data_IF_692073276533
#
_entry.id   IF_692073276533
#
_cell.length_a   1.000
_cell.length_b   1.000
_cell.length_c   1.000
_cell.angle_alpha   90.00
_cell.angle_beta   90.00
_cell.angle_gamma   90.00
#
_symmetry.space_group_name_H-M   'P 1'
#
loop_
_entity.id
_entity.type
_entity.pdbx_description
1 polymer ?
#
# COMPACT_ATOMS: atom_id res chain seq x y z
N UNK A 1 -45.93 30.95 -38.20
CA UNK A 1 -45.87 29.46 -38.96
C UNK A 1 -44.01 29.20 -38.45
N UNK A 2 -44.16 28.55 -36.87
CA UNK A 2 -42.89 28.36 -36.20
C UNK A 2 -42.75 26.93 -36.59
N UNK A 3 -41.70 26.57 -37.09
CA UNK A 3 -40.96 25.26 -37.84
C UNK A 3 -39.87 24.69 -36.76
N UNK A 4 -40.38 24.15 -35.82
CA UNK A 4 -40.00 23.56 -35.14
C UNK A 4 -38.75 22.20 -35.30
N UNK A 5 -37.27 22.54 -35.01
CA UNK A 5 -36.52 21.91 -35.61
C UNK A 5 -36.23 20.38 -34.20
N UNK A 6 -36.63 18.90 -35.32
CA UNK A 6 -36.59 17.92 -34.39
C UNK A 6 -35.49 17.38 -33.54
N UNK A 7 -34.72 17.81 -32.51
CA UNK A 7 -33.60 17.43 -32.22
C UNK A 7 -33.60 15.64 -32.28
N UNK A 8 -32.77 15.36 -33.07
CA UNK A 8 -32.68 13.48 -33.24
C UNK A 8 -31.81 13.36 -32.71
N UNK A 9 -31.93 12.81 -31.35
CA UNK A 9 -31.09 12.22 -30.44
C UNK A 9 -30.57 10.75 -30.61
N UNK A 10 -29.13 10.82 -31.49
CA UNK A 10 -28.56 9.71 -32.26
C UNK A 10 -28.41 8.86 -30.52
N UNK A 11 -28.98 7.92 -30.15
CA UNK A 11 -28.19 6.86 -29.14
C UNK A 11 -27.17 6.07 -30.15
N UNK A 12 -26.64 6.17 -29.91
CA UNK A 12 -25.15 5.82 -30.02
C UNK A 12 -24.65 4.48 -29.07
N UNK A 13 -25.05 3.22 -29.72
CA UNK A 13 -24.97 2.32 -28.79
C UNK A 13 -23.31 1.79 -29.52
N UNK A 14 -22.58 1.95 -28.50
CA UNK A 14 -21.05 1.62 -28.58
C UNK A 14 -20.92 0.26 -27.93
N UNK A 15 -20.60 -0.67 -28.72
CA UNK A 15 -20.22 -2.39 -28.62
C UNK A 15 -19.14 -1.88 -28.17
N UNK A 16 -17.85 -2.03 -27.16
CA UNK A 16 -16.75 -2.48 -26.25
C UNK A 16 -16.23 -3.67 -27.27
N UNK A 17 -14.96 -3.79 -27.25
CA UNK A 17 -14.51 -5.19 -27.74
C UNK A 17 -13.75 -5.82 -26.28
N UNK A 18 -14.07 -7.23 -26.27
CA UNK A 18 -13.06 -8.01 -24.83
C UNK A 18 -11.78 -7.77 -25.34
N UNK A 19 -11.13 -6.94 -24.32
CA UNK A 19 -10.05 -6.78 -24.26
C UNK A 19 -9.24 -7.55 -22.80
N UNK A 20 -8.32 -7.78 -22.71
CA UNK A 20 -7.17 -8.17 -21.89
C UNK A 20 -5.99 -7.11 -21.91
N UNK A 21 -5.72 -6.62 -20.54
CA UNK A 21 -4.12 -5.84 -20.64
C UNK A 21 -3.80 -6.05 -19.35
N UNK A 22 -2.59 -6.68 -19.25
CA UNK A 22 -1.25 -6.81 -18.46
C UNK A 22 -0.47 -6.22 -18.45
N UNK A 23 0.10 -5.92 -17.13
CA UNK A 23 1.63 -5.87 -16.71
C UNK A 23 1.78 -6.80 -15.83
N UNK A 24 3.23 -6.58 -15.34
CA UNK A 24 3.90 -7.99 -14.42
C UNK A 24 2.96 -7.41 -12.55
N UNK A 25 2.60 -6.35 -12.42
CA UNK A 25 1.10 -5.72 -11.24
C UNK A 25 -0.01 -6.50 -11.59
N UNK A 26 -0.54 -6.21 -12.24
CA UNK A 26 -2.23 -6.37 -12.34
C UNK A 26 -2.59 -7.40 -13.81
N UNK A 27 -4.03 -7.35 -14.05
CA UNK A 27 -4.59 -8.13 -15.47
C UNK A 27 -5.91 -7.40 -15.10
N UNK A 28 -6.25 -6.70 -16.49
CA UNK A 28 -7.61 -5.43 -16.75
C UNK A 28 -7.90 -6.83 -17.85
N UNK A 29 -9.64 -6.67 -17.22
CA UNK A 29 -10.83 -7.38 -18.51
C UNK A 29 -11.83 -6.46 -18.94
N UNK A 30 -11.24 -5.95 -20.06
CA UNK A 30 -12.58 -4.86 -20.63
C UNK A 30 -13.60 -5.55 -21.14
N UNK A 31 -14.90 -5.47 -20.73
CA UNK A 31 -16.15 -5.53 -22.09
C UNK A 31 -17.24 -4.82 -22.24
N UNK A 32 -18.31 -5.28 -22.42
CA UNK A 32 -19.55 -4.45 -22.30
C UNK A 32 -19.97 -4.10 -21.03
N UNK A 33 -19.80 -4.53 -20.21
CA UNK A 33 -20.02 -4.30 -18.95
C UNK A 33 -19.30 -3.94 -17.81
N UNK A 34 -17.84 -3.26 -18.24
CA UNK A 34 -17.45 -2.21 -17.59
C UNK A 34 -15.66 -3.34 -17.97
N UNK A 35 -14.89 -2.40 -16.82
CA UNK A 35 -13.28 -3.06 -16.41
C UNK A 35 -13.28 -3.58 -15.34
N UNK A 36 -12.89 -4.79 -15.46
CA UNK A 36 -12.19 -5.41 -14.02
C UNK A 36 -10.89 -5.71 -13.74
N UNK A 37 -10.12 -5.43 -12.68
CA UNK A 37 -8.78 -5.70 -12.90
C UNK A 37 -8.49 -5.78 -11.60
N UNK A 38 -7.50 -7.19 -11.32
CA UNK A 38 -7.00 -7.86 -10.65
C UNK A 38 -5.46 -7.88 -10.42
N UNK A 39 -5.17 -7.50 -9.29
CA UNK A 39 -3.52 -7.89 -8.88
C UNK A 39 -2.96 -9.58 -9.79
N UNK A 40 -1.75 -9.73 -10.20
CA UNK A 40 -1.61 -10.72 -10.39
C UNK A 40 -1.22 -11.06 -9.16
N UNK A 41 -1.39 -12.89 -9.24
CA UNK A 41 -0.86 -13.31 -7.87
C UNK A 41 0.63 -13.75 -7.42
N UNK A 42 0.99 -13.03 -6.36
CA UNK A 42 2.18 -13.10 -5.93
C UNK A 42 3.14 -11.91 -6.72
N UNK A 43 2.61 -10.81 -7.22
CA UNK A 43 2.71 -9.86 -7.19
C UNK A 43 3.42 -8.58 -6.31
N UNK A 44 4.08 -8.22 -5.81
CA UNK A 44 4.63 -7.06 -5.20
C UNK A 44 3.17 -6.11 -4.21
N UNK A 45 2.47 -6.08 -4.94
CA UNK A 45 1.39 -5.17 -4.45
C UNK A 45 -0.25 -6.31 -4.25
N UNK A 46 -0.39 -7.31 -4.27
CA UNK A 46 -1.29 -8.20 -4.35
C UNK A 46 -0.59 -8.99 -2.92
N UNK A 47 0.85 -9.33 -2.83
CA UNK A 47 1.05 -9.89 -1.41
C UNK A 47 0.88 -8.35 -0.26
N UNK A 48 1.28 -7.03 -0.65
CA UNK A 48 1.44 -6.10 0.04
C UNK A 48 -0.02 -5.85 0.33
N UNK A 49 -1.27 -5.59 -0.68
CA UNK A 49 -2.93 -6.04 -0.33
C UNK A 49 -3.14 -6.98 0.62
N UNK A 50 -3.11 -8.10 0.61
CA UNK A 50 -2.92 -9.33 1.26
C UNK A 50 -2.74 -9.12 2.84
N UNK A 51 -1.25 -8.84 2.72
CA UNK A 51 -0.73 -8.41 4.10
C UNK A 51 -1.57 -7.04 4.52
N UNK A 52 -1.69 -5.91 4.15
CA UNK A 52 -2.58 -5.11 4.72
C UNK A 52 -3.42 -5.19 5.53
N UNK A 53 -4.62 -5.66 3.87
CA UNK A 53 -5.91 -6.64 4.75
C UNK A 53 -5.90 -7.41 5.71
N UNK A 54 -5.27 -7.92 5.47
CA UNK A 54 -5.13 -9.24 6.85
C UNK A 54 -4.66 -8.34 7.70
N UNK A 55 -4.31 -7.51 8.44
CA UNK A 55 -3.09 -7.37 9.35
C UNK A 55 -3.26 -5.50 10.20
N UNK A 56 -3.81 -5.27 9.08
CA UNK A 56 -4.05 -3.32 9.46
C UNK A 56 -4.45 -3.01 10.92
N UNK A 57 -5.37 -3.82 11.15
CA UNK A 57 -6.66 -3.90 12.18
C UNK A 57 -5.27 -4.51 13.98
N UNK A 58 -4.09 -5.30 13.64
CA UNK A 58 -3.61 -5.50 14.04
C UNK A 58 -2.52 -4.50 14.83
N UNK A 59 -1.93 -4.24 13.47
CA UNK A 59 -0.96 -2.14 13.79
C UNK A 59 -1.78 -1.48 14.26
N UNK A 60 -2.92 -1.08 14.20
CA UNK A 60 -3.24 0.07 14.31
C UNK A 60 -4.12 0.08 15.84
N UNK A 61 -4.05 -1.24 16.56
CA UNK A 61 -4.45 -1.59 17.73
C UNK A 61 -2.74 -1.83 19.09
N UNK A 62 -2.01 -1.73 17.96
CA UNK A 62 -0.79 -1.71 18.31
C UNK A 62 -0.09 -0.49 18.70
N UNK A 63 -0.53 0.58 17.73
CA UNK A 63 -0.13 2.05 17.97
C UNK A 63 -1.07 2.75 19.24
N UNK A 64 -2.35 2.03 19.37
CA UNK A 64 -3.04 2.98 20.19
C UNK A 64 -2.58 2.35 21.33
N UNK A 65 -2.59 1.05 21.43
CA UNK A 65 -2.76 0.64 22.55
C UNK A 65 -0.98 -0.42 22.68
N UNK A 66 0.06 -0.13 22.74
CA UNK A 66 1.26 -0.16 22.72
C UNK A 66 1.54 -1.33 24.06
N UNK A 67 1.70 -2.77 23.63
CA UNK A 67 2.39 -2.96 25.25
C UNK A 67 3.85 -3.63 24.99
N UNK A 68 4.15 -4.01 26.33
CA UNK A 68 5.40 -4.76 26.73
C UNK A 68 5.43 -6.22 26.77
N UNK A 69 4.24 -6.73 26.21
CA UNK A 69 3.70 -8.09 25.90
C UNK A 69 3.95 -8.56 24.74
N UNK A 70 4.18 -7.60 23.37
CA UNK A 70 4.34 -8.03 22.53
C UNK A 70 5.55 -8.10 22.28
N UNK A 71 5.70 -9.92 21.39
CA UNK A 71 6.54 -10.51 21.29
C UNK A 71 8.04 -9.68 21.21
N UNK A 72 8.04 -8.69 20.53
CA UNK A 72 8.85 -8.29 19.92
C UNK A 72 9.50 -6.81 21.05
N UNK A 73 8.55 -6.51 21.62
CA UNK A 73 8.94 -5.36 22.94
C UNK A 73 9.55 -6.27 24.07
N UNK A 74 8.93 -7.17 24.44
CA UNK A 74 9.26 -8.51 25.59
C UNK A 74 10.71 -8.69 25.15
N UNK A 75 11.21 -9.03 23.75
CA UNK A 75 12.64 -9.60 23.64
C UNK A 75 13.86 -8.63 23.90
N UNK A 76 13.19 -7.28 23.37
CA UNK A 76 13.82 -6.08 23.82
C UNK A 76 14.25 -5.84 25.27
N UNK A 77 13.12 -5.66 26.07
CA UNK A 77 13.14 -5.65 27.20
C UNK A 77 13.90 -6.37 27.94
N UNK A 78 13.67 -7.46 27.62
CA UNK A 78 14.49 -9.05 28.23
C UNK A 78 15.97 -8.73 27.76
N UNK A 79 16.33 -8.44 26.76
CA UNK A 79 17.63 -8.49 26.72
C UNK A 79 18.20 -6.98 26.91
N UNK A 80 17.55 -5.92 26.89
CA UNK A 80 18.51 -4.90 28.44
C UNK A 80 18.39 -5.73 29.32
N UNK A 81 17.38 -6.45 30.61
CA UNK A 81 17.78 -7.06 31.76
C UNK A 81 18.88 -7.55 31.96
N UNK A 82 18.93 -8.39 30.68
CA UNK A 82 20.10 -9.59 31.02
C UNK A 82 21.19 -8.75 30.95
N UNK A 83 21.34 -7.47 29.86
CA UNK A 83 22.63 -6.82 30.11
C UNK A 83 23.19 -5.86 31.58
N UNK A 84 21.94 -5.27 31.58
CA UNK A 84 22.03 -4.26 33.26
C UNK A 84 21.69 -5.28 34.39
N UNK A 85 21.48 -6.35 34.42
CA UNK A 85 21.78 -7.67 35.24
C UNK A 85 23.20 -7.77 35.73
N UNK A 86 23.44 -8.27 34.09
CA UNK A 86 25.24 -8.49 34.10
C UNK A 86 26.10 -7.50 34.69
N UNK A 87 26.26 -6.12 34.00
CA UNK A 87 26.75 -5.24 34.35
C UNK A 87 26.81 -4.72 35.94
N UNK A 88 25.51 -4.78 36.62
CA UNK A 88 25.21 -4.62 37.87
C UNK A 88 25.93 -5.72 38.56
N UNK A 89 26.27 -7.08 38.39
CA UNK A 89 26.86 -8.24 39.30
C UNK A 89 28.67 -7.85 39.16
N UNK A 90 29.09 -7.14 37.48
CA UNK A 90 30.45 -7.18 37.86
C UNK A 90 30.69 -6.10 38.39
N UNK A 91 29.84 -4.77 38.72
CA UNK A 91 30.00 -3.92 39.54
C UNK A 91 30.24 -3.90 40.85
N UNK A 92 29.20 -4.91 41.05
CA UNK A 92 29.20 -5.79 42.36
C UNK A 92 30.32 -5.94 43.07
N UNK A 93 30.58 -7.42 41.97
CA UNK A 93 31.88 -7.86 42.41
C UNK A 93 32.86 -7.17 42.89
N UNK A 94 33.10 -6.40 41.82
CA UNK A 94 34.76 -5.96 41.46
C UNK A 94 34.84 -4.51 42.12
N UNK A 95 33.84 -3.55 42.30
CA UNK A 95 33.71 -2.36 42.87
C UNK A 95 33.29 -2.05 44.43
N UNK A 96 32.85 -3.27 44.88
CA UNK A 96 32.21 -3.29 45.67
C UNK A 96 32.22 -4.36 46.80
N UNK A 97 32.27 -5.54 46.60
CA UNK A 97 32.62 -7.03 47.24
C UNK A 97 34.04 -7.13 47.66
N UNK A 98 34.92 -7.15 46.17
CA UNK A 98 36.66 -7.30 46.87
C UNK A 98 37.19 -6.63 47.07
N UNK A 99 36.66 -5.11 47.35
CA UNK A 99 37.59 -3.96 48.05
C UNK A 99 37.40 -3.75 49.68
N UNK A 100 35.80 -4.45 49.26
CA UNK A 100 35.45 -4.80 50.88
C UNK A 100 35.88 -5.96 51.88
N UNK A 101 36.08 -6.80 50.56
CA UNK A 101 36.40 -8.38 51.53
C UNK A 101 38.04 -8.07 51.95
N UNK A 102 39.15 -7.18 51.09
CA UNK A 102 40.47 -6.88 51.54
C UNK A 102 40.32 -6.36 52.42
N UNK A 103 39.47 -6.00 53.07
CA UNK A 103 39.79 -4.60 53.94
C UNK A 103 38.45 -5.96 55.11
N UNK A 104 37.99 -6.73 55.22
CA UNK A 104 36.98 -7.74 55.84
C UNK A 104 35.77 -6.86 56.23
N UNK A 105 35.24 -5.92 55.65
CA UNK A 105 34.16 -4.74 55.81
C UNK A 105 33.15 -5.34 55.23
N UNK A 106 32.86 -6.15 54.27
CA UNK A 106 31.40 -6.71 53.29
C UNK A 106 30.31 -6.64 54.13
N UNK A 107 30.12 -6.59 55.49
CA UNK A 107 28.73 -6.71 55.83
C UNK A 107 28.83 -5.23 56.57
N UNK A 108 29.41 -4.11 56.46
CA UNK A 108 29.00 -2.86 56.92
C UNK A 108 27.94 -1.98 56.55
N UNK A 109 27.44 -0.82 57.09
CA UNK A 109 26.70 -0.04 56.81
C UNK A 109 26.85 0.87 55.73
N UNK A 110 28.00 0.75 55.41
CA UNK A 110 28.16 1.74 53.48
C UNK A 110 28.04 0.36 52.73
N UNK A 111 28.66 -0.81 52.64
CA UNK A 111 28.17 -1.74 51.94
C UNK A 111 26.86 -1.61 51.62
N UNK A 112 25.89 -2.25 52.35
CA UNK A 112 24.33 -1.91 52.71
C UNK A 112 23.94 -0.35 51.65
N UNK A 113 24.43 0.48 51.92
CA UNK A 113 23.56 1.31 51.35
C UNK A 113 24.05 1.43 49.59
N UNK A 114 25.35 1.10 49.64
CA UNK A 114 25.40 0.56 48.05
C UNK A 114 24.76 -0.14 47.43
N UNK A 115 24.27 -1.40 48.34
CA UNK A 115 23.73 -2.01 47.42
C UNK A 115 22.23 -1.37 47.04
N UNK A 116 21.78 -1.46 48.22
CA UNK A 116 20.36 -0.25 47.99
C UNK A 116 20.32 0.82 47.03
N UNK A 117 21.38 1.30 46.82
CA UNK A 117 21.79 2.71 45.35
C UNK A 117 21.85 1.79 43.99
N UNK A 118 22.40 0.73 43.91
CA UNK A 118 22.62 -0.52 43.15
C UNK A 118 21.66 -0.68 42.55
N UNK A 119 20.65 -1.47 43.43
CA UNK A 119 19.44 -1.85 43.49
C UNK A 119 18.13 -0.73 42.82
N UNK A 120 17.80 0.25 43.16
CA UNK A 120 17.23 1.12 42.80
C UNK A 120 17.66 1.61 41.72
N UNK A 121 18.83 1.86 41.36
CA UNK A 121 19.53 2.43 39.86
C UNK A 121 18.89 1.44 39.21
N UNK A 122 19.47 0.00 39.06
CA UNK A 122 18.46 -1.02 38.09
C UNK A 122 17.62 -1.04 38.17
N UNK A 123 16.24 -0.65 39.17
CA UNK A 123 14.71 -0.97 39.00
C UNK A 123 14.36 0.61 38.30
N UNK A 124 14.99 1.28 38.43
CA UNK A 124 14.53 3.06 37.81
C UNK A 124 15.50 2.57 35.81
N UNK A 125 16.09 2.18 36.05
CA UNK A 125 16.96 1.97 34.40
C UNK A 125 16.08 1.00 33.53
N UNK A 126 15.32 -0.09 34.09
CA UNK A 126 14.46 -1.46 33.56
C UNK A 126 12.74 -0.13 33.76
N UNK A 127 12.40 0.55 34.64
CA UNK A 127 11.25 1.00 34.47
C UNK A 127 11.34 2.41 33.12
N UNK A 128 12.49 3.43 33.13
CA UNK A 128 12.56 4.34 32.13
C UNK A 128 12.95 3.48 31.18
N UNK A 129 13.51 2.40 30.58
CA UNK A 129 13.75 1.33 29.17
C UNK A 129 12.39 1.09 28.80
N UNK A 130 11.49 0.56 29.87
CA UNK A 130 10.15 0.12 29.41
C UNK A 130 9.42 0.92 29.03
N UNK A 131 9.03 2.54 29.72
CA UNK A 131 8.06 3.38 29.30
C UNK A 131 9.00 3.94 27.72
N UNK A 132 10.44 3.75 27.60
CA UNK A 132 10.93 4.20 26.24
C UNK A 132 10.88 3.17 25.06
N UNK A 133 10.54 1.89 25.39
CA UNK A 133 10.11 1.12 24.60
C UNK A 133 8.79 1.14 24.10
N UNK A 134 7.98 1.72 24.98
CA UNK A 134 6.72 1.61 25.08
C UNK A 134 6.16 2.80 23.73
N UNK A 135 6.96 3.97 24.00
CA UNK A 135 6.97 5.42 23.25
C UNK A 135 7.35 4.94 22.01
N UNK A 136 8.75 4.28 21.63
CA UNK A 136 9.30 3.88 20.61
C UNK A 136 8.41 3.24 19.97
N UNK A 137 7.80 1.81 20.29
CA UNK A 137 7.15 1.35 19.91
C UNK A 137 5.58 1.78 18.88
N UNK A 138 4.78 3.13 19.27
CA UNK A 138 4.75 3.97 18.45
C UNK A 138 5.11 4.81 17.03
N UNK A 139 6.44 4.96 17.67
CA UNK A 139 6.96 5.69 16.38
C UNK A 139 7.18 4.70 15.24
N UNK A 140 7.50 3.54 15.51
CA UNK A 140 8.09 2.20 14.93
C UNK A 140 6.93 1.73 14.09
N UNK A 141 5.78 1.63 14.61
CA UNK A 141 4.16 1.45 14.28
C UNK A 141 3.66 2.25 13.24
N UNK A 142 4.01 3.83 13.80
CA UNK A 142 3.50 4.98 12.77
C UNK A 142 4.23 4.89 11.65
N UNK A 143 5.87 4.59 11.16
CA UNK A 143 6.09 4.89 10.33
C UNK A 143 5.91 3.59 9.44
N UNK A 144 5.93 2.39 9.75
CA UNK A 144 5.23 1.08 9.38
C UNK A 144 3.73 1.58 8.31
N UNK A 145 2.82 2.17 9.47
CA UNK A 145 1.57 2.47 8.50
C UNK A 145 1.78 3.55 7.84
N UNK A 146 2.71 4.55 7.65
CA UNK A 146 2.78 5.00 6.58
C UNK A 146 3.46 4.62 5.81
N UNK A 147 4.31 3.56 5.40
CA UNK A 147 5.09 2.80 4.45
C UNK A 147 3.63 1.87 4.01
N UNK A 148 3.08 1.40 4.65
CA UNK A 148 2.59 0.53 4.54
C UNK A 148 1.29 1.23 3.31
N UNK A 149 0.86 2.12 4.02
CA UNK A 149 -0.41 3.52 3.36
C UNK A 149 0.20 3.63 2.21
N UNK A 150 1.04 4.06 1.89
CA UNK A 150 2.03 4.79 0.71
C UNK A 150 2.01 3.29 -0.65
N UNK A 151 2.31 2.11 -0.16
CA UNK A 151 2.61 1.33 -0.99
C UNK A 151 1.23 0.35 -1.53
N UNK A 152 0.21 0.60 -0.46
CA UNK A 152 -1.20 0.45 -0.55
C UNK A 152 -1.64 1.10 -2.15
N UNK A 153 -1.50 2.30 -1.39
CA UNK A 153 -1.83 3.66 -2.99
C UNK A 153 -1.20 3.49 -3.84
N UNK A 154 -0.17 3.26 -4.33
CA UNK A 154 0.70 2.88 -5.25
C UNK A 154 0.21 1.91 -6.21
N UNK A 155 -0.61 0.65 -5.43
CA UNK A 155 -1.35 -0.73 -6.07
C UNK A 155 -2.35 0.07 -6.83
N UNK A 156 -3.37 0.89 -6.24
CA UNK A 156 -4.64 1.36 -6.29
C UNK A 156 -4.15 1.84 -7.58
N UNK A 157 -3.20 3.03 -7.71
CA UNK A 157 -2.68 3.43 -8.75
C UNK A 157 -2.42 2.75 -10.09
N UNK A 158 -1.12 2.02 -10.07
CA UNK A 158 -1.30 0.71 -10.91
C UNK A 158 -2.21 -0.02 -11.23
N UNK A 159 -3.47 -0.11 -10.51
CA UNK A 159 -4.92 -0.73 -10.53
C UNK A 159 -5.21 0.37 -11.66
N UNK A 160 -5.90 1.56 -11.14
CA UNK A 160 -6.70 2.48 -12.51
C UNK A 160 -5.55 2.67 -13.59
N UNK A 161 -4.46 3.10 -13.30
CA UNK A 161 -3.84 3.00 -14.95
C UNK A 161 -3.87 1.84 -15.90
N UNK A 162 -4.07 0.79 -15.17
CA UNK A 162 -3.85 -0.40 -16.35
C UNK A 162 -5.67 -0.44 -16.46
N UNK A 163 -6.35 -0.55 -15.17
CA UNK A 163 -8.04 0.20 -15.79
C UNK A 163 -8.37 0.83 -17.18
N UNK A 164 -7.47 1.76 -16.76
CA UNK A 164 -7.77 3.16 -18.00
C UNK A 164 -7.14 2.78 -19.31
N UNK A 165 -5.73 1.56 -19.26
CA UNK A 165 -5.48 1.68 -20.73
C UNK A 165 -6.56 0.68 -21.42
N UNK A 166 -6.74 -0.38 -20.41
CA UNK A 166 -7.77 -1.69 -20.92
C UNK A 166 -8.99 -0.39 -21.33
N UNK A 167 -9.62 -0.05 -21.04
CA UNK A 167 -11.05 0.67 -21.03
C UNK A 167 -10.71 1.59 -22.64
N UNK A 168 -9.36 2.18 -22.89
CA UNK A 168 -8.66 2.70 -24.26
C UNK A 168 -8.58 1.58 -24.88
N UNK A 169 -8.22 1.13 -24.82
CA UNK A 169 -7.66 -0.15 -26.14
C UNK A 169 -8.77 -0.56 -26.04
N UNK A 170 -9.95 -0.98 -25.30
CA UNK A 170 -11.62 -1.59 -25.87
C UNK A 170 -12.72 -0.61 -26.56
N UNK A 171 -12.21 0.55 -26.23
CA UNK A 171 -12.47 1.70 -27.29
C UNK A 171 -12.15 1.91 -28.58
N UNK A 172 -11.16 1.55 -28.46
CA UNK A 172 -9.97 1.67 -30.01
C UNK A 172 -10.86 0.92 -30.83
N UNK A 173 -10.47 -0.29 -30.24
CA UNK A 173 -11.13 -1.53 -30.97
C UNK A 173 -12.78 -1.88 -31.09
N UNK A 174 -13.74 -0.89 -30.66
CA UNK A 174 -14.82 -0.99 -30.62
C UNK A 174 -15.34 -1.11 -31.88
N UNK A 175 -16.67 -1.36 -32.89
CA UNK A 175 -17.36 -1.13 -33.78
C UNK A 175 -18.73 -0.40 -33.16
N UNK A 176 -18.54 0.78 -34.00
CA UNK A 176 -19.84 1.61 -33.61
C UNK A 176 -20.34 1.35 -34.74
N UNK A 177 -22.07 0.82 -34.73
CA UNK A 177 -22.78 0.12 -34.76
C UNK A 177 -24.02 1.69 -35.21
N UNK A 178 -23.71 2.06 -35.81
CA UNK A 178 -24.84 3.31 -36.27
C UNK A 178 -25.83 2.64 -36.82
N UNK A 179 -26.90 2.62 -36.40
CA UNK A 179 -28.59 2.03 -36.48
C UNK A 179 -29.00 3.54 -37.16
N UNK A 180 -28.59 3.97 -38.82
CA UNK A 180 -29.44 4.73 -39.31
C UNK A 180 -30.55 3.96 -39.36
N UNK A 181 -31.82 4.92 -38.97
CA UNK A 181 -33.50 4.31 -39.26
C UNK A 181 -33.81 5.13 -40.03
N UNK A 182 -33.48 4.56 -41.82
CA UNK A 182 -33.96 5.19 -43.18
C UNK A 182 -35.31 4.96 -42.65
N UNK A 183 -35.88 6.30 -41.86
CA UNK A 183 -37.40 6.57 -42.60
C UNK A 183 -37.49 6.89 -43.94
N UNK A 184 -37.76 6.25 -44.85
CA UNK A 184 -38.23 5.96 -45.77
C UNK A 184 -39.56 7.10 -46.28
N UNK A 185 -38.70 8.17 -46.58
CA UNK A 185 -39.57 9.15 -46.99
C UNK A 185 -39.10 9.77 -48.59
N UNK A 186 -39.83 9.35 -49.68
CA UNK A 186 -39.12 9.38 -51.00
C UNK A 186 -39.11 11.09 -51.31
N UNK A 187 -37.76 11.31 -51.48
CA UNK A 187 -37.66 12.77 -52.55
C UNK A 187 -36.20 12.18 -52.64
N UNK A 188 -35.75 12.36 -53.90
CA UNK A 188 -34.19 12.15 -54.54
C UNK A 188 -33.38 12.70 -54.20
N UNK A 189 -31.82 12.07 -54.00
CA UNK A 189 -30.63 12.45 -54.23
C UNK A 189 -30.09 11.34 -54.20
N UNK A 190 -29.37 11.13 -55.38
CA UNK A 190 -28.36 9.88 -55.64
C UNK A 190 -26.61 10.24 -55.12
N UNK A 191 -26.10 9.09 -54.84
CA UNK A 191 -24.47 8.96 -55.05
C UNK A 191 -23.86 9.78 -54.76
N UNK A 192 -22.86 10.40 -53.43
CA UNK A 192 -22.05 10.99 -53.76
C UNK A 192 -20.95 10.35 -52.34
N UNK A 193 -21.47 9.49 -51.86
CA UNK A 193 -20.34 8.95 -51.01
C UNK A 193 -19.14 7.28 -51.19
N UNK A 194 -19.50 7.35 -52.55
CA UNK A 194 -18.41 5.73 -52.79
C UNK A 194 -17.11 6.48 -53.56
N UNK A 195 -16.60 7.63 -53.43
CA UNK A 195 -15.59 8.12 -54.39
C UNK A 195 -14.32 8.86 -53.66
N UNK A 196 -14.30 8.34 -52.69
CA UNK A 196 -13.02 8.83 -51.65
C UNK A 196 -12.30 7.63 -51.30
N UNK A 197 -11.85 6.86 -52.18
CA UNK A 197 -10.93 5.48 -51.72
C UNK A 197 -10.24 5.68 -53.14
N UNK A 198 -10.38 5.61 -54.35
CA UNK A 198 -10.16 5.25 -55.55
C UNK A 198 -9.15 6.49 -56.73
N UNK A 199 -9.31 7.79 -56.07
CA UNK A 199 -8.35 8.72 -56.34
C UNK A 199 -7.21 9.18 -55.85
N UNK A 200 -6.69 8.58 -54.29
CA UNK A 200 -5.41 8.78 -54.37
C UNK A 200 -3.97 7.75 -54.52
N UNK A 201 -4.85 6.89 -55.30
CA UNK A 201 -3.58 5.81 -55.73
C UNK A 201 -3.05 6.80 -57.17
N UNK A 202 -3.93 7.05 -57.60
CA UNK A 202 -3.33 7.37 -59.38
C UNK A 202 -2.46 9.03 -59.85
N UNK A 203 -1.82 9.56 -59.05
CA UNK A 203 -1.12 10.82 -59.19
C UNK A 203 0.35 10.77 -58.24
N UNK A 204 1.06 9.16 -58.67
CA UNK A 204 2.25 9.02 -58.32
C UNK A 204 3.31 8.24 -59.75
N UNK A 205 2.39 8.38 -60.71
CA UNK A 205 3.06 8.09 -62.11
C UNK A 205 2.58 9.29 -63.14
N UNK A 206 3.67 10.67 -62.84
CA UNK A 206 3.59 11.66 -63.65
C UNK A 206 4.57 12.57 -62.78
N UNK A 207 5.74 13.80 -63.46
CA UNK A 207 6.96 13.91 -62.60
C UNK A 207 7.82 13.03 -61.50
#
# INVERSE_FOLDING_TARGET
MGNSSKNTNTSKNTVYKKTTTSNPYVVSKTNNKGTKTNFVNGSAYDTINKVVNNNIGNVLNEYLNPSLDSITNKSKLNSYINTVSSNAKSTLENDIINPLSDRNMIRSSQATNMYKNLSNNLSNNVANYANELLSNSRTETAKMLSTLLSAYLDGYNVVNANQNTSLSTSKGNSKSTGTNNIYSGNSGMSDYLSMASTIGSAMSSFL
#
